data_IF_707158528660
#
_entry.id   IF_707158528660
#
_cell.length_a   1.000
_cell.length_b   1.000
_cell.length_c   1.000
_cell.angle_alpha   90.00
_cell.angle_beta   90.00
_cell.angle_gamma   90.00
#
_symmetry.space_group_name_H-M   'P 1'
#
loop_
_entity.id
_entity.type
_entity.pdbx_description
1 polymer ?
#
# COMPACT_ATOMS: atom_id res chain seq x y z
N UNK A 1 -10.94 -8.12 7.23
CA UNK A 1 -9.71 -10.00 7.80
C UNK A 1 -8.58 -9.10 7.92
N UNK A 2 -7.84 -9.77 9.04
CA UNK A 2 -6.76 -9.10 9.61
C UNK A 2 -5.29 -10.02 9.43
N UNK A 3 -5.69 -11.46 9.91
CA UNK A 3 -4.74 -12.69 10.04
C UNK A 3 -4.32 -12.90 8.69
N UNK A 4 -2.44 -12.89 7.97
CA UNK A 4 -2.35 -13.17 7.22
C UNK A 4 -1.98 -15.07 7.07
N UNK A 5 -1.89 -14.93 7.95
CA UNK A 5 -1.54 -16.79 8.06
C UNK A 5 -2.74 -17.60 8.16
N UNK A 6 -3.86 -16.97 8.02
CA UNK A 6 -5.34 -17.51 7.32
C UNK A 6 -5.64 -17.35 6.22
N UNK A 7 -5.04 -16.71 5.70
CA UNK A 7 -5.18 -16.31 4.33
C UNK A 7 -4.90 -17.21 3.40
N UNK A 8 -5.69 -17.63 1.90
CA UNK A 8 -7.09 -17.29 2.27
C UNK A 8 -7.91 -18.13 3.13
N UNK A 9 -9.18 -17.78 3.92
CA UNK A 9 -10.03 -18.59 4.16
C UNK A 9 -10.32 -19.99 3.62
N UNK A 10 -9.93 -20.98 4.58
CA UNK A 10 -10.27 -22.50 4.01
C UNK A 10 -11.17 -23.00 5.68
N UNK A 11 -12.07 -23.93 4.58
CA UNK A 11 -12.54 -24.89 5.44
C UNK A 11 -12.49 -26.43 5.14
N UNK A 12 -11.89 -27.10 6.23
CA UNK A 12 -11.56 -28.44 5.98
C UNK A 12 -10.35 -28.70 5.24
N UNK A 13 -9.69 -27.84 5.00
CA UNK A 13 -8.09 -27.39 4.18
C UNK A 13 -8.40 -27.15 2.47
N UNK A 14 -10.14 -26.55 2.33
CA UNK A 14 -10.18 -26.32 0.96
C UNK A 14 -10.36 -24.83 0.96
N UNK A 15 -10.13 -24.10 -0.42
CA UNK A 15 -10.14 -22.20 -0.06
C UNK A 15 -11.80 -22.39 -0.19
N UNK A 16 -12.43 -21.43 0.35
CA UNK A 16 -13.61 -21.31 0.04
C UNK A 16 -14.06 -20.30 -0.60
N UNK A 17 -14.88 -20.28 -1.92
CA UNK A 17 -14.80 -19.90 -3.08
C UNK A 17 -15.58 -18.73 -2.62
N UNK A 18 -14.88 -17.64 -2.67
CA UNK A 18 -14.72 -16.30 -2.71
C UNK A 18 -15.66 -14.86 -3.98
N UNK A 19 -16.79 -15.25 -4.39
CA UNK A 19 -17.06 -15.05 -6.03
C UNK A 19 -18.39 -14.45 -5.91
N UNK A 20 -18.66 -14.09 -6.64
CA UNK A 20 -20.37 -13.01 -6.71
C UNK A 20 -21.77 -14.14 -6.74
N UNK A 21 -21.08 -15.19 -7.16
CA UNK A 21 -22.33 -16.47 -7.56
C UNK A 21 -22.99 -16.90 -6.01
N UNK A 22 -22.11 -16.25 -4.27
CA UNK A 22 -22.48 -16.68 -3.91
C UNK A 22 -23.66 -15.32 -2.89
N UNK A 23 -24.37 -16.52 -2.50
CA UNK A 23 -25.56 -14.85 -1.80
C UNK A 23 -25.30 -14.11 -1.19
N UNK A 24 -24.65 -14.96 0.29
CA UNK A 24 -23.82 -14.48 1.49
C UNK A 24 -23.05 -13.53 1.35
N UNK A 25 -22.27 -13.25 0.20
CA UNK A 25 -21.11 -12.75 0.13
C UNK A 25 -21.24 -11.20 -0.44
N UNK A 26 -21.05 -10.18 0.54
CA UNK A 26 -21.68 -8.94 -0.18
C UNK A 26 -20.36 -8.69 -1.02
N UNK A 27 -20.98 -7.25 -2.03
CA UNK A 27 -19.97 -6.31 -2.69
C UNK A 27 -18.88 -6.23 -1.88
N UNK A 28 -19.65 -5.66 -0.91
CA UNK A 28 -18.28 -4.70 0.16
C UNK A 28 -17.33 -5.73 0.85
N UNK A 29 -17.57 -7.05 1.45
CA UNK A 29 -17.08 -8.32 1.62
C UNK A 29 -15.98 -8.66 0.52
N UNK A 30 -16.83 -9.13 -1.07
CA UNK A 30 -15.34 -9.27 -2.20
C UNK A 30 -14.63 -8.21 -2.11
N UNK A 31 -14.89 -7.10 -2.28
CA UNK A 31 -13.74 -5.77 -2.21
C UNK A 31 -12.96 -6.13 -1.18
N UNK A 32 -13.48 -6.42 -0.10
CA UNK A 32 -12.27 -6.32 0.88
C UNK A 32 -11.54 -7.43 1.06
N UNK A 33 -11.70 -8.65 0.60
CA UNK A 33 -10.69 -9.44 0.47
C UNK A 33 -10.09 -9.81 -0.91
N UNK A 34 -10.77 -9.11 -1.78
CA UNK A 34 -9.53 -8.64 -2.79
C UNK A 34 -8.71 -7.75 -2.86
N UNK A 35 -8.68 -6.53 -2.22
CA UNK A 35 -8.04 -5.40 -1.54
C UNK A 35 -7.20 -6.34 -0.75
N UNK A 36 -7.33 -7.39 0.10
CA UNK A 36 -6.63 -8.22 1.20
C UNK A 36 -5.55 -9.26 0.70
N UNK A 37 -5.90 -9.83 -1.03
CA UNK A 37 -5.35 -10.86 -1.30
C UNK A 37 -4.37 -9.86 -2.19
N UNK A 38 -4.12 -8.76 -2.91
CA UNK A 38 -3.38 -7.66 -3.24
C UNK A 38 -2.43 -7.44 -2.48
N UNK A 39 -3.25 -6.80 -0.85
CA UNK A 39 -2.18 -6.56 0.04
C UNK A 39 -1.34 -7.45 0.31
N UNK A 40 -1.96 -9.25 0.57
CA UNK A 40 -0.73 -10.10 0.99
C UNK A 40 0.05 -10.53 0.10
N UNK A 41 0.04 -10.78 -1.27
CA UNK A 41 0.43 -10.31 -2.29
C UNK A 41 1.66 -9.97 -2.67
N UNK A 42 1.74 -8.53 -2.56
CA UNK A 42 2.69 -7.40 -2.41
C UNK A 42 3.76 -7.22 -1.31
N UNK A 43 4.81 -8.06 -2.33
CA UNK A 43 6.16 -8.13 -1.24
C UNK A 43 6.31 -6.70 -0.35
N UNK A 44 6.17 -5.18 -1.13
CA UNK A 44 6.66 -3.95 -0.08
C UNK A 44 5.35 -3.47 -0.37
N UNK A 45 4.33 -3.54 0.39
CA UNK A 45 3.76 -3.07 1.02
C UNK A 45 3.82 -1.90 1.15
N UNK A 46 2.80 -0.56 0.81
CA UNK A 46 2.80 0.90 0.74
C UNK A 46 1.44 1.17 1.84
N UNK A 47 1.45 1.66 2.39
CA UNK A 47 -0.06 2.18 3.38
C UNK A 47 0.18 3.44 4.04
N UNK A 48 -1.54 4.04 3.78
CA UNK A 48 -1.55 5.35 3.80
C UNK A 48 -0.82 6.34 5.19
N UNK A 49 -0.07 6.53 5.23
CA UNK A 49 0.34 7.75 6.22
C UNK A 49 -0.39 8.27 7.13
N UNK A 50 -1.80 8.25 7.10
CA UNK A 50 -2.80 8.82 8.35
C UNK A 50 -2.76 7.73 8.91
N UNK A 51 -2.55 7.45 10.20
CA UNK A 51 -2.33 6.74 11.23
C UNK A 51 -4.03 5.70 11.49
N UNK A 52 -4.82 7.14 10.98
CA UNK A 52 -6.58 6.51 11.49
C UNK A 52 -7.01 5.73 10.21
N UNK A 53 -6.30 5.61 9.29
CA UNK A 53 -6.87 5.39 8.08
C UNK A 53 -5.83 4.06 8.40
N UNK A 54 -4.39 4.02 7.55
CA UNK A 54 -3.41 3.28 7.76
C UNK A 54 -3.79 1.81 6.62
N UNK A 55 -4.82 2.47 5.68
CA UNK A 55 -5.16 1.31 4.23
C UNK A 55 -4.29 1.18 3.61
N UNK A 56 -4.23 -0.21 3.39
CA UNK A 56 -2.71 -1.11 2.09
C UNK A 56 -3.40 0.30 0.86
N UNK A 57 -2.32 1.07 0.26
CA UNK A 57 -2.19 1.86 -1.09
C UNK A 57 -1.98 0.67 -1.94
N UNK A 58 -2.60 -0.12 -2.82
CA UNK A 58 -2.69 -0.56 -4.22
C UNK A 58 -1.24 0.05 -5.22
N UNK A 59 -0.97 -0.86 -5.46
CA UNK A 59 0.58 -0.90 -6.48
C UNK A 59 0.26 0.27 -7.73
N UNK A 60 -1.21 0.41 -8.22
CA UNK A 60 -1.70 0.62 -9.10
C UNK A 60 -2.29 2.43 -8.90
N UNK A 61 -2.52 2.64 -7.65
CA UNK A 61 -2.35 3.58 -7.00
C UNK A 61 -1.28 4.56 -6.93
N UNK A 62 -0.03 4.21 -7.21
CA UNK A 62 1.09 4.72 -7.27
C UNK A 62 1.88 5.39 -8.13
N UNK A 63 1.72 6.44 -8.23
CA UNK A 63 2.72 7.29 -9.35
C UNK A 63 3.57 8.06 -8.83
N UNK A 64 4.95 8.13 -9.45
CA UNK A 64 5.96 8.93 -9.02
C UNK A 64 6.57 8.51 -8.43
N UNK A 65 6.36 8.00 -7.37
CA UNK A 65 6.47 7.73 -6.11
C UNK A 65 5.56 8.58 -4.63
N UNK A 66 4.89 8.70 -5.15
CA UNK A 66 3.24 9.28 -4.53
C UNK A 66 2.04 7.80 -4.44
N UNK A 67 1.67 7.35 -3.41
CA UNK A 67 0.84 6.56 -3.35
C UNK A 67 -0.85 7.36 -3.02
N UNK A 68 -1.60 7.53 -3.68
CA UNK A 68 -2.97 7.41 -3.06
C UNK A 68 -3.79 6.85 -2.86
N UNK A 69 -4.04 7.17 -1.07
CA UNK A 69 -5.01 6.52 -0.52
C UNK A 69 -6.87 6.31 -1.40
N UNK A 70 -6.53 5.19 -1.72
CA UNK A 70 -8.53 4.84 -2.09
C UNK A 70 -9.23 4.69 -1.18
N UNK A 71 -9.01 4.99 0.19
CA UNK A 71 -9.86 5.10 1.41
C UNK A 71 -10.38 6.46 1.73
N UNK A 72 -9.12 7.20 1.43
CA UNK A 72 -9.38 8.83 2.27
C UNK A 72 -8.81 10.11 1.45
N UNK A 73 -7.80 9.20 -0.24
CA UNK A 73 -7.53 10.09 -0.77
C UNK A 73 -6.50 10.76 -0.23
N UNK A 74 -5.91 10.73 0.55
CA UNK A 74 -4.07 10.97 1.51
C UNK A 74 -3.33 10.34 0.20
N UNK A 75 -2.37 11.65 0.34
CA UNK A 75 -1.13 10.59 -0.96
C UNK A 75 -0.19 10.31 0.49
N UNK A 76 0.95 9.67 0.00
CA UNK A 76 1.71 9.00 0.93
C UNK A 76 3.29 9.13 0.22
N UNK A 77 4.10 9.69 0.59
CA UNK A 77 5.28 9.60 -0.20
C UNK A 77 5.91 7.95 0.27
N UNK A 78 6.46 7.66 -1.18
CA UNK A 78 7.33 6.03 -0.89
C UNK A 78 8.33 6.01 -0.12
N UNK A 79 9.11 7.39 -0.13
CA UNK A 79 10.36 7.29 -0.06
C UNK A 79 9.92 7.07 1.48
N UNK A 80 9.62 8.43 2.29
CA UNK A 80 9.58 8.68 3.69
C UNK A 80 8.57 8.01 4.67
N UNK A 81 7.57 7.03 3.94
CA UNK A 81 6.19 7.03 4.02
C UNK A 81 5.39 7.70 4.75
N UNK A 82 5.46 9.22 4.80
CA UNK A 82 4.91 10.61 5.47
C UNK A 82 4.10 10.88 4.63
N UNK A 83 3.15 12.14 5.30
CA UNK A 83 2.14 12.54 3.89
C UNK A 83 3.16 12.91 2.65
N UNK A 84 2.35 12.95 1.77
CA UNK A 84 3.36 13.52 0.51
C UNK A 84 3.70 15.24 0.75
N UNK A 85 4.47 15.33 0.56
CA UNK A 85 5.32 16.72 0.16
C UNK A 85 5.69 17.25 -1.00
N UNK A 86 5.34 18.72 -1.16
CA UNK A 86 6.67 19.18 -2.37
C UNK A 86 8.11 19.51 -2.35
N UNK A 87 8.81 19.51 -3.12
CA UNK A 87 10.19 19.68 -3.30
C UNK A 87 10.98 18.26 -3.06
N UNK A 88 12.36 17.88 -2.70
CA UNK A 88 13.09 17.15 -2.55
C UNK A 88 12.41 16.14 -1.55
N UNK A 89 12.37 14.86 -1.64
CA UNK A 89 12.28 14.29 -0.30
C UNK A 89 13.73 14.26 0.24
N UNK A 90 13.95 14.13 1.59
CA UNK A 90 15.16 14.18 1.98
C UNK A 90 14.95 12.26 1.80
N UNK A 91 14.63 11.52 2.62
CA UNK A 91 14.88 10.48 2.66
C UNK A 91 14.61 9.59 0.81
N UNK A 92 14.57 10.26 0.27
CA UNK A 92 14.99 9.29 -1.25
C UNK A 92 16.44 9.01 -1.41
N UNK A 93 16.82 8.21 -1.91
CA UNK A 93 17.99 7.91 -1.84
C UNK A 93 18.61 8.19 -2.84
N UNK A 94 18.08 8.72 -4.20
CA UNK A 94 18.67 8.83 -5.32
C UNK A 94 19.18 10.77 -4.88
N UNK A 95 18.23 11.66 -4.35
CA UNK A 95 18.40 12.93 -3.51
C UNK A 95 19.06 12.93 -3.12
N UNK A 96 19.61 11.80 -1.78
CA UNK A 96 20.92 11.61 -0.93
C UNK A 96 22.32 11.50 -1.38
N UNK A 97 21.73 10.79 -2.82
CA UNK A 97 23.06 10.34 -3.53
C UNK A 97 23.66 11.70 -4.62
N UNK A 98 22.62 12.43 -4.58
CA UNK A 98 22.89 14.18 -5.59
C UNK A 98 23.61 15.48 -4.34
N UNK A 99 22.49 14.89 -3.35
CA UNK A 99 23.28 16.13 -2.20
C UNK A 99 24.65 15.76 -1.97
N UNK A 100 25.41 14.41 -1.46
CA UNK A 100 26.29 14.02 -1.25
C UNK A 100 27.43 14.23 -2.01
N UNK A 101 27.38 14.25 -3.26
CA UNK A 101 28.04 14.64 -4.48
C UNK A 101 27.89 16.25 -4.73
N UNK A 102 27.23 16.76 -4.09
CA UNK A 102 27.72 18.81 -4.54
C UNK A 102 28.13 18.89 -3.36
N UNK A 103 28.11 18.23 -2.03
CA UNK A 103 28.88 18.39 -0.61
C UNK A 103 30.42 18.30 -1.43
N UNK A 104 30.46 16.93 -1.75
CA UNK A 104 32.30 16.48 -2.05
C UNK A 104 32.18 17.36 -3.02
N UNK A 105 31.59 18.40 -3.98
CA UNK A 105 32.39 19.26 -5.21
C UNK A 105 32.08 20.64 -4.60
N UNK A 106 31.41 20.57 -3.38
CA UNK A 106 31.57 22.34 -2.95
C UNK A 106 30.50 23.07 -3.81
N UNK A 107 29.54 22.59 -4.46
CA UNK A 107 28.65 23.49 -5.35
C UNK A 107 27.76 23.79 -4.45
#
# INVERSE_FOLDING_TARGET
>A
MKDESIFPPKCCGQAIPVDTTNAFITEELLTEYDNKREEFATTKRTYCSDRTCSAFIPTRSIVDGIGRCTHCEKKTCLNCLSEAHEGTCTDDPESQRVIRLAEEKGW
#
